data_IF_490781715578
#
_entry.id   IF_490781715578
#
_cell.length_a   1.000
_cell.length_b   1.000
_cell.length_c   1.000
_cell.angle_alpha   90.00
_cell.angle_beta   90.00
_cell.angle_gamma   90.00
#
_symmetry.space_group_name_H-M   'P 1'
#
loop_
_entity.id
_entity.type
_entity.pdbx_description
1 polymer ?
#
# COMPACT_ATOMS: atom_id res chain seq x y z
N UNK A 1 -10.18 -4.82 17.72
CA UNK A 1 -9.33 -3.50 18.42
C UNK A 1 -8.15 -3.71 17.62
N UNK A 2 -7.97 -2.64 17.79
CA UNK A 2 -6.93 -1.26 17.37
C UNK A 2 -5.83 -1.01 18.59
N UNK A 3 -4.63 -1.68 18.62
CA UNK A 3 -3.42 -1.27 20.00
C UNK A 3 -2.46 -0.19 19.30
N UNK A 4 -2.60 0.53 20.10
CA UNK A 4 -1.16 2.15 18.98
C UNK A 4 -0.12 1.46 18.87
N UNK A 5 0.55 0.52 19.85
CA UNK A 5 2.14 -0.18 20.13
C UNK A 5 1.90 -1.02 18.79
N UNK A 6 0.92 -1.79 18.61
CA UNK A 6 0.99 -3.00 17.16
C UNK A 6 0.74 -2.25 15.61
N UNK A 7 -0.11 -1.24 15.66
CA UNK A 7 -0.48 -0.61 14.87
C UNK A 7 0.80 0.39 13.77
N UNK A 8 1.15 1.59 14.97
CA UNK A 8 2.08 1.90 14.37
C UNK A 8 3.16 2.62 15.84
N UNK A 9 4.18 1.83 15.98
CA UNK A 9 4.60 2.05 17.40
C UNK A 9 5.57 3.56 17.06
N UNK A 10 5.15 4.45 17.07
CA UNK A 10 5.99 5.84 16.31
C UNK A 10 6.21 7.11 17.36
N UNK A 11 7.03 7.06 17.84
CA UNK A 11 7.38 8.45 18.77
C UNK A 11 6.44 9.70 18.23
N UNK A 12 5.87 10.43 19.68
CA UNK A 12 4.85 11.05 20.03
C UNK A 12 3.25 10.54 20.00
N UNK A 13 2.53 11.32 20.52
CA UNK A 13 1.03 10.84 20.90
C UNK A 13 0.01 10.91 19.35
N UNK A 14 0.09 12.44 19.07
CA UNK A 14 -0.77 12.74 17.70
C UNK A 14 -1.05 11.83 16.57
N UNK A 15 0.07 11.64 16.22
CA UNK A 15 0.07 11.02 14.86
C UNK A 15 -0.07 9.20 14.90
N UNK A 16 0.41 8.87 16.51
CA UNK A 16 0.48 7.34 17.07
C UNK A 16 -0.99 6.91 17.13
N UNK A 17 -1.85 8.33 17.94
CA UNK A 17 -2.92 8.49 17.82
C UNK A 17 -4.11 8.32 16.69
N UNK A 18 -3.44 9.04 15.83
CA UNK A 18 -4.83 9.60 14.81
C UNK A 18 -4.54 8.51 13.97
N UNK A 19 -3.51 7.50 14.05
CA UNK A 19 -3.08 6.24 13.24
C UNK A 19 -3.80 5.17 13.52
N UNK A 20 -3.88 4.96 15.15
CA UNK A 20 -4.53 4.44 15.37
C UNK A 20 -6.09 4.25 15.43
N UNK A 21 -6.91 5.42 15.65
CA UNK A 21 -8.21 5.75 15.36
C UNK A 21 -8.64 5.47 14.07
N UNK A 22 -7.96 5.76 12.62
CA UNK A 22 -7.87 5.34 11.74
C UNK A 22 -8.02 4.22 11.35
N UNK A 23 -6.93 3.35 11.62
CA UNK A 23 -6.97 1.80 11.71
C UNK A 23 -8.08 1.32 11.77
N UNK A 24 -8.34 1.30 13.37
CA UNK A 24 -9.83 0.95 13.80
C UNK A 24 -11.03 1.40 12.99
N UNK A 25 -11.26 2.44 12.53
CA UNK A 25 -12.12 3.05 11.55
C UNK A 25 -12.21 2.05 10.39
N UNK A 26 -11.33 1.96 10.03
CA UNK A 26 -11.03 1.24 8.09
C UNK A 26 -11.40 -0.61 8.38
N UNK A 27 -11.13 -1.19 9.51
CA UNK A 27 -10.81 -2.36 9.49
C UNK A 27 -11.74 -3.48 9.31
N UNK A 28 -12.79 -2.63 9.74
CA UNK A 28 -13.79 -4.03 9.51
C UNK A 28 -14.61 -3.85 8.39
N UNK A 29 -13.92 -2.67 7.53
CA UNK A 29 -14.37 -2.47 5.40
C UNK A 29 -13.62 -3.15 5.14
N UNK A 30 -12.17 -3.03 5.63
CA UNK A 30 -11.27 -3.75 4.46
C UNK A 30 -11.18 -5.47 5.33
N UNK A 31 -11.59 -5.67 6.15
CA UNK A 31 -11.27 -7.01 6.47
C UNK A 31 -12.65 -7.91 5.99
N UNK A 32 -13.53 -7.75 5.79
CA UNK A 32 -15.01 -7.87 5.47
C UNK A 32 -14.92 -7.59 3.26
N UNK A 33 -14.06 -6.46 2.88
CA UNK A 33 -13.64 -6.62 1.46
C UNK A 33 -12.80 -7.66 1.15
N UNK A 34 -11.43 -8.39 2.12
CA UNK A 34 -10.43 -9.03 1.75
C UNK A 34 -11.14 -10.66 1.80
N UNK A 35 -11.49 -10.76 2.84
CA UNK A 35 -12.06 -12.05 3.01
C UNK A 35 -13.22 -12.30 1.57
N UNK A 36 -14.06 -11.33 1.43
CA UNK A 36 -15.10 -11.39 0.23
C UNK A 36 -14.54 -12.07 -0.88
N UNK A 37 -12.98 -11.34 -1.20
CA UNK A 37 -12.56 -11.23 -2.24
C UNK A 37 -11.60 -13.12 -2.44
N UNK A 38 -11.33 -13.35 -0.86
CA UNK A 38 -10.21 -14.12 -0.98
C UNK A 38 -11.61 -15.75 -1.36
N UNK A 39 -12.89 -15.20 -0.53
CA UNK A 39 -13.93 -16.46 -0.76
C UNK A 39 -13.82 -16.90 -2.47
N UNK A 40 -14.41 -15.42 -2.98
CA UNK A 40 -14.29 -15.35 -4.48
C UNK A 40 -13.25 -16.18 -4.91
N UNK A 41 -12.10 -15.94 -4.71
CA UNK A 41 -11.17 -16.65 -5.66
C UNK A 41 -10.58 -18.56 -5.52
N UNK A 42 -11.58 -18.77 -4.15
CA UNK A 42 -11.56 -20.29 -3.60
C UNK A 42 -12.93 -20.68 -4.79
N UNK A 43 -13.81 -19.88 -4.80
CA UNK A 43 -15.12 -20.51 -5.76
C UNK A 43 -14.67 -20.58 -6.61
N UNK A 44 -13.59 -19.06 -7.69
CA UNK A 44 -13.45 -19.59 -8.87
C UNK A 44 -11.99 -20.92 -9.08
N UNK A 45 -11.96 -21.36 -8.16
CA UNK A 45 -10.86 -22.62 -8.27
C UNK A 45 -10.14 -22.14 -8.26
N UNK A 46 -9.66 -20.74 -8.40
CA UNK A 46 -7.98 -20.34 -8.28
C UNK A 46 -6.79 -20.48 -6.80
N UNK A 47 -6.12 -21.21 -7.55
CA UNK A 47 -5.14 -22.09 -6.48
C UNK A 47 -4.13 -20.74 -5.70
N UNK A 48 -3.75 -19.67 -6.45
CA UNK A 48 -2.82 -18.55 -6.36
C UNK A 48 -3.68 -18.08 -5.24
N UNK A 49 -2.49 -17.77 -4.35
CA UNK A 49 -2.44 -16.81 -2.59
C UNK A 49 -3.13 -15.60 -2.83
N UNK A 50 -3.81 -14.77 -2.35
CA UNK A 50 -4.39 -13.31 -2.77
C UNK A 50 -3.22 -12.69 -2.11
N UNK A 51 -2.59 -11.51 -2.75
CA UNK A 51 -1.19 -10.94 -2.41
C UNK A 51 -2.06 -9.53 -2.54
N UNK A 52 -1.86 -8.78 -1.69
CA UNK A 52 -2.35 -7.39 -1.38
C UNK A 52 -0.78 -6.41 -1.10
N UNK A 53 -1.33 -5.09 -2.50
CA UNK A 53 0.64 -4.19 -2.31
C UNK A 53 -0.11 -3.14 -1.03
N UNK A 54 1.43 -2.81 -0.65
CA UNK A 54 1.92 -2.29 0.57
C UNK A 54 1.84 -0.81 0.09
N UNK A 55 1.28 0.42 1.20
CA UNK A 55 2.06 1.76 0.61
C UNK A 55 3.57 1.66 0.45
N UNK A 56 4.02 1.19 1.56
CA UNK A 56 5.71 1.43 1.85
C UNK A 56 6.30 0.51 0.74
N UNK A 57 5.58 0.28 -0.60
CA UNK A 57 5.96 -0.90 -1.27
C UNK A 57 5.84 -2.37 -0.65
N UNK A 58 5.77 -3.43 -2.00
CA UNK A 58 6.16 -4.85 -1.27
C UNK A 58 4.23 -5.34 -1.31
N UNK A 59 4.61 -6.86 -1.26
CA UNK A 59 3.14 -7.38 -1.23
C UNK A 59 3.46 -8.14 0.08
N UNK A 60 1.65 -8.63 0.41
CA UNK A 60 1.70 -9.04 1.76
C UNK A 60 0.14 -9.82 1.44
N UNK A 61 0.18 -11.27 2.00
CA UNK A 61 -1.22 -11.76 2.08
C UNK A 61 -2.11 -11.21 2.88
N UNK A 62 -3.22 -11.21 2.65
CA UNK A 62 -4.70 -11.10 2.58
C UNK A 62 -4.64 -10.59 4.00
N UNK A 63 -4.30 -12.22 4.51
CA UNK A 63 -4.02 -11.91 6.46
C UNK A 63 -3.61 -11.20 6.69
N UNK A 64 -2.81 -10.98 6.70
CA UNK A 64 -1.86 -9.56 7.25
C UNK A 64 -1.95 -8.43 6.64
N UNK A 65 -2.56 -8.19 5.52
CA UNK A 65 -3.25 -6.86 5.36
C UNK A 65 -4.51 -6.60 6.11
N UNK A 66 -5.51 -7.43 6.32
CA UNK A 66 -6.37 -7.27 7.31
C UNK A 66 -5.89 -7.30 8.77
N UNK A 67 -4.77 -7.44 9.14
CA UNK A 67 -4.73 -7.23 10.68
C UNK A 67 -4.15 -5.63 10.91
N UNK A 68 -3.38 -4.85 9.55
CA UNK A 68 -2.98 -3.25 9.71
C UNK A 68 -3.26 -2.81 8.32
N UNK A 69 -4.81 -2.58 8.07
CA UNK A 69 -5.65 -1.73 7.02
C UNK A 69 -5.17 -0.22 6.45
N UNK A 70 -4.51 0.24 7.68
CA UNK A 70 -3.96 1.39 7.65
C UNK A 70 -2.54 1.27 6.49
N UNK A 71 -2.09 0.46 6.37
CA UNK A 71 -0.70 -0.17 5.78
C UNK A 71 -1.34 -0.03 4.56
N UNK A 72 -2.23 0.32 4.01
CA UNK A 72 -2.87 0.26 2.69
C UNK A 72 -2.81 1.34 1.67
N UNK A 73 -2.85 2.61 2.35
CA UNK A 73 -3.71 3.91 2.45
C UNK A 73 -2.18 4.33 1.05
N UNK A 74 -2.63 4.40 -0.04
CA UNK A 74 -1.62 4.82 -1.29
C UNK A 74 -0.77 3.33 -2.05
N UNK A 75 -1.53 2.63 -1.83
CA UNK A 75 -0.60 1.31 -2.75
C UNK A 75 -0.75 1.46 -3.90
N UNK A 76 -1.87 1.59 -4.66
CA UNK A 76 -2.04 1.74 -5.85
C UNK A 76 -0.78 2.78 -6.51
N UNK A 77 -0.30 4.59 -5.87
CA UNK A 77 0.83 5.10 -6.52
C UNK A 77 2.10 4.08 -5.99
N UNK A 78 1.78 3.63 -5.20
CA UNK A 78 3.68 2.84 -4.75
C UNK A 78 3.36 1.57 -6.03
N UNK A 79 2.56 1.11 -6.37
CA UNK A 79 2.98 -0.23 -7.04
C UNK A 79 3.33 0.96 -8.60
N UNK A 80 2.43 1.50 -9.03
CA UNK A 80 2.72 2.45 -10.38
C UNK A 80 4.55 3.05 -10.23
N UNK A 81 4.74 3.53 -9.23
CA UNK A 81 6.13 3.73 -9.20
C UNK A 81 7.31 2.83 -8.81
N UNK A 82 6.63 1.52 -8.33
CA UNK A 82 7.64 0.54 -8.86
C UNK A 82 7.81 -0.31 -9.93
N UNK A 83 6.41 -0.05 -10.89
CA UNK A 83 6.53 -0.56 -12.29
C UNK A 83 7.02 0.44 -12.84
N UNK A 84 6.88 2.06 -12.96
CA UNK A 84 7.62 2.81 -13.96
C UNK A 84 9.15 2.75 -13.26
N UNK A 85 9.61 2.67 -12.30
CA UNK A 85 11.19 1.52 -11.88
C UNK A 85 11.96 1.47 -12.65
N UNK A 86 11.23 -0.16 -13.23
CA UNK A 86 11.22 -0.92 -13.45
C UNK A 86 11.53 -0.82 -14.75
N UNK A 87 10.20 -0.49 -15.46
CA UNK A 87 10.38 0.58 -17.01
C UNK A 87 11.42 1.29 -17.57
N UNK A 88 11.28 2.37 -16.52
CA UNK A 88 12.74 2.86 -16.84
C UNK A 88 13.99 2.52 -16.67
N UNK A 89 14.37 1.99 -15.70
CA UNK A 89 15.55 0.68 -15.88
C UNK A 89 15.70 -0.17 -16.92
N UNK A 90 14.30 -0.78 -17.56
CA UNK A 90 14.56 -1.60 -18.85
C UNK A 90 14.72 -0.85 -19.96
N UNK A 91 14.36 0.52 -19.78
CA UNK A 91 14.79 1.72 -21.14
C UNK A 91 16.49 2.29 -21.34
N UNK A 92 16.86 1.90 -20.16
CA UNK A 92 18.05 2.52 -19.78
C UNK A 92 18.42 3.87 -19.22
N UNK A 93 17.04 4.46 -18.41
CA UNK A 93 17.17 5.51 -17.69
C UNK A 93 16.98 4.88 -16.20
N UNK A 94 18.04 5.41 -15.54
CA UNK A 94 18.05 5.71 -13.66
C UNK A 94 17.29 6.65 -13.16
N UNK A 95 17.44 8.12 -13.86
CA UNK A 95 16.34 8.96 -13.57
C UNK A 95 14.99 9.20 -14.17
N UNK A 96 13.79 9.72 -14.06
CA UNK A 96 12.33 9.30 -14.36
C UNK A 96 11.31 9.97 -13.23
N UNK A 97 10.72 10.35 -14.26
CA UNK A 97 9.03 11.08 -13.53
C UNK A 97 8.10 9.98 -13.66
N UNK A 98 7.56 9.48 -12.80
CA UNK A 98 6.34 8.77 -13.08
C UNK A 98 5.13 9.69 -13.05
N UNK A 99 3.95 9.78 -13.82
CA UNK A 99 2.67 10.73 -13.58
C UNK A 99 1.45 9.64 -14.35
N UNK A 100 0.78 9.63 -13.40
CA UNK A 100 -0.38 8.54 -13.49
C UNK A 100 -1.92 9.69 -13.16
N UNK A 101 -2.26 9.45 -14.40
CA UNK A 101 -3.35 10.70 -14.71
C UNK A 101 -5.03 9.88 -14.09
N UNK A 102 -6.12 9.93 -13.50
CA UNK A 102 -7.10 9.43 -14.07
C UNK A 102 -8.26 10.37 -13.81
N UNK A 103 -9.51 9.83 -13.91
CA UNK A 103 -10.46 11.06 -14.05
C UNK A 103 -10.49 11.78 -13.11
N UNK A 104 -10.16 11.28 -11.51
CA UNK A 104 -10.52 11.96 -10.51
C UNK A 104 -9.24 12.38 -9.69
N UNK A 105 -7.99 12.04 -9.62
CA UNK A 105 -6.34 12.14 -9.47
C UNK A 105 -5.48 12.37 -9.74
N UNK A 106 -4.39 12.68 -9.73
CA UNK A 106 -3.03 12.43 -10.83
C UNK A 106 -2.01 12.37 -9.72
N UNK A 107 -1.32 11.32 -9.88
CA UNK A 107 -0.29 10.64 -8.62
C UNK A 107 1.24 10.94 -9.44
N UNK A 108 2.06 11.95 -8.77
CA UNK A 108 3.62 12.02 -9.50
C UNK A 108 4.67 11.69 -8.51
N UNK A 109 5.42 10.92 -8.66
CA UNK A 109 6.99 10.49 -8.56
C UNK A 109 7.93 10.87 -8.75
N UNK A 110 8.78 10.73 -8.23
CA UNK A 110 10.46 11.15 -8.79
C UNK A 110 11.51 9.78 -8.66
N UNK A 111 11.57 9.64 -9.65
CA UNK A 111 12.85 8.03 -9.54
C UNK A 111 14.34 8.97 -9.83
N UNK A 112 15.07 8.54 -8.70
CA UNK A 112 16.41 8.66 -9.02
C UNK A 112 17.18 8.15 -8.65
N UNK A 113 18.63 7.63 -9.50
CA UNK A 113 19.21 6.89 -9.37
C UNK A 113 18.83 5.40 -9.46
N UNK A 114 17.44 5.05 -9.54
CA UNK A 114 17.25 4.14 -10.06
C UNK A 114 15.79 3.87 -9.26
N UNK A 115 15.95 4.64 -8.00
CA UNK A 115 15.20 4.27 -6.35
C UNK A 115 14.00 5.33 -6.23
N UNK A 116 13.09 4.90 -6.19
CA UNK A 116 11.83 5.54 -6.01
C UNK A 116 12.08 6.15 -4.27
N UNK A 117 11.92 7.61 -4.77
CA UNK A 117 12.24 8.64 -3.26
C UNK A 117 10.83 8.64 -2.94
N UNK A 118 11.27 7.92 -1.36
CA UNK A 118 10.02 8.06 -0.45
C UNK A 118 10.80 8.48 0.32
N UNK A 119 9.87 9.93 0.47
CA UNK A 119 9.56 10.73 1.71
C UNK A 119 8.87 10.33 3.27
N UNK A 120 9.63 10.32 4.36
CA UNK A 120 8.84 10.06 5.23
C UNK A 120 9.22 11.56 5.76
N UNK A 121 7.88 11.95 6.66
CA UNK A 121 6.94 13.31 6.90
C UNK A 121 7.63 12.63 8.30
N UNK A 122 8.90 14.10 8.58
CA UNK A 122 9.24 14.21 9.72
C UNK A 122 8.63 15.59 10.23
#
# INVERSE_FOLDING_TARGET
MSLSSEVDPAFREYERTAVTAFDGYVKPVVDCYLENMETSLLQAKIPAPLQIMQSRGGLAASQVARQRPVRLFLSGPAAGVIGGSATARAAGFEDAITIDVGGTSSDIALIKSGEALVRSET
#
